data_IF_386106341562
#
_entry.id   IF_386106341562
#
_cell.length_a   1.000
_cell.length_b   1.000
_cell.length_c   1.000
_cell.angle_alpha   90.00
_cell.angle_beta   90.00
_cell.angle_gamma   90.00
#
_symmetry.space_group_name_H-M   'P 1'
#
loop_
_entity.id
_entity.type
_entity.pdbx_description
1 polymer ?
#
# COMPACT_ATOMS: atom_id res chain seq x y z
N UNK A 1 1.66 3.97 14.01
CA UNK A 1 3.09 5.16 14.65
C UNK A 1 3.81 5.61 13.51
N UNK A 2 3.81 6.58 13.44
CA UNK A 2 4.64 7.81 12.43
C UNK A 2 6.11 7.32 12.33
N UNK A 3 6.96 6.94 11.07
CA UNK A 3 8.08 6.65 10.93
C UNK A 3 8.66 7.83 9.87
N UNK A 4 9.80 8.37 9.94
CA UNK A 4 10.85 9.11 9.69
C UNK A 4 11.11 8.48 8.45
N UNK A 5 11.30 9.60 7.03
CA UNK A 5 12.04 8.76 5.87
C UNK A 5 13.25 8.13 6.23
N UNK A 6 13.67 6.93 5.99
CA UNK A 6 14.79 6.60 5.83
C UNK A 6 14.92 5.72 4.59
N UNK A 7 16.40 5.98 4.04
CA UNK A 7 16.65 5.58 3.07
C UNK A 7 17.67 3.95 3.30
N UNK A 8 17.44 3.18 2.22
CA UNK A 8 17.78 1.75 2.98
C UNK A 8 18.85 1.33 1.30
N UNK A 9 19.80 0.55 1.38
CA UNK A 9 19.87 -0.18 0.33
C UNK A 9 20.37 -1.75 0.84
N UNK A 10 19.12 -2.73 -0.03
CA UNK A 10 19.20 -4.00 0.49
C UNK A 10 19.34 -4.97 -1.04
N UNK A 11 19.92 -5.96 -1.01
CA UNK A 11 20.08 -6.81 -1.98
C UNK A 11 20.46 -5.80 -3.33
N UNK A 12 21.34 -5.14 -3.58
CA UNK A 12 21.05 -4.12 -4.70
C UNK A 12 20.11 -3.45 -4.89
N UNK A 13 18.93 -3.63 -4.30
CA UNK A 13 18.10 -2.31 -4.28
C UNK A 13 18.11 -1.46 -3.24
N UNK A 14 17.86 -0.27 -3.89
CA UNK A 14 17.85 1.44 -3.50
C UNK A 14 16.14 1.70 -3.41
N UNK A 15 15.77 1.74 -2.39
CA UNK A 15 14.71 1.95 -1.43
C UNK A 15 14.54 2.99 -0.28
N UNK A 16 13.07 3.90 -0.28
CA UNK A 16 12.72 4.52 1.10
C UNK A 16 11.50 4.18 1.60
N UNK A 17 11.99 4.07 3.06
CA UNK A 17 10.78 3.81 3.82
C UNK A 17 10.37 4.86 4.54
N UNK A 18 8.93 5.26 4.68
CA UNK A 18 8.46 6.54 5.37
C UNK A 18 6.94 6.60 5.59
N UNK A 19 6.62 7.22 6.20
CA UNK A 19 4.96 7.06 6.23
C UNK A 19 4.13 7.02 5.13
N UNK A 20 3.02 6.86 4.72
CA UNK A 20 2.26 7.25 3.82
C UNK A 20 1.79 9.07 4.33
N UNK A 21 1.37 9.39 3.12
CA UNK A 21 0.74 11.05 3.15
C UNK A 21 -0.36 10.41 2.03
N UNK A 22 -1.17 11.91 2.02
CA UNK A 22 -2.55 11.39 1.11
C UNK A 22 -2.32 11.15 -0.34
N UNK A 23 -0.92 11.75 -0.77
CA UNK A 23 -0.76 11.79 -2.25
C UNK A 23 -0.25 10.36 -2.58
N UNK A 24 0.11 10.17 -1.47
CA UNK A 24 0.25 8.11 -2.04
C UNK A 24 -1.07 6.97 -2.14
N UNK A 25 -2.19 7.84 -1.25
CA UNK A 25 -3.04 7.08 -1.69
C UNK A 25 -3.97 6.52 -3.08
N UNK A 26 -3.61 6.70 -3.40
CA UNK A 26 -4.16 6.02 -5.22
C UNK A 26 -3.07 5.29 -5.11
N UNK A 27 -1.47 5.59 -5.58
CA UNK A 27 -0.86 3.74 -5.25
C UNK A 27 -1.31 2.70 -4.57
N UNK A 28 -1.23 3.26 -3.08
CA UNK A 28 -1.94 2.29 -2.19
C UNK A 28 -2.94 1.61 -2.68
N UNK A 29 -4.19 1.78 -3.12
CA UNK A 29 -4.88 1.46 -3.53
C UNK A 29 -4.74 0.61 -4.62
N UNK A 30 -4.29 0.60 -5.71
CA UNK A 30 -3.86 -0.40 -6.60
C UNK A 30 -2.89 -1.12 -6.34
N UNK A 31 -1.95 -0.87 -5.48
CA UNK A 31 -0.90 -1.84 -4.65
C UNK A 31 -2.16 -2.87 -3.41
N UNK A 32 -2.34 -2.69 -3.01
CA UNK A 32 -3.74 -3.46 -2.21
C UNK A 32 -3.76 -4.88 -2.61
N UNK A 33 -4.62 -4.98 -3.30
CA UNK A 33 -5.26 -5.90 -4.59
C UNK A 33 -4.18 -6.95 -4.22
N UNK A 34 -2.73 -6.62 -5.10
CA UNK A 34 -1.84 -7.51 -5.87
C UNK A 34 -1.10 -8.12 -4.52
N UNK A 35 -1.20 -7.24 -2.84
CA UNK A 35 -0.51 -7.66 -1.91
C UNK A 35 -1.21 -8.37 -0.93
N UNK A 36 -2.29 -7.96 -0.95
CA UNK A 36 -3.69 -8.94 0.03
C UNK A 36 -3.58 -10.14 -0.10
N UNK A 37 -3.34 -10.97 -1.00
CA UNK A 37 -3.36 -12.59 -1.14
C UNK A 37 -4.95 -13.27 -1.07
N UNK A 38 -5.67 -11.90 -0.42
CA UNK A 38 -7.42 -12.37 -0.95
C UNK A 38 -7.95 -13.00 -2.57
N UNK A 39 -7.58 -12.46 -2.99
CA UNK A 39 -7.70 -12.30 -4.56
C UNK A 39 -7.21 -13.52 -5.02
N UNK A 40 -6.50 -14.64 -4.51
CA UNK A 40 -5.64 -15.39 -4.30
C UNK A 40 -6.72 -16.99 -3.82
N UNK A 41 -7.75 -16.55 -3.16
CA UNK A 41 -8.52 -17.23 -2.18
C UNK A 41 -9.91 -17.15 -2.44
N UNK A 42 -10.45 -15.92 -3.67
CA UNK A 42 -11.58 -15.56 -4.04
C UNK A 42 -12.69 -15.30 -3.11
N UNK A 43 -11.59 -14.56 -1.96
CA UNK A 43 -12.64 -14.16 -0.78
C UNK A 43 -13.42 -12.36 -0.91
N UNK A 44 -13.06 -11.96 -1.98
CA UNK A 44 -13.12 -10.11 -2.41
C UNK A 44 -13.82 -10.47 -3.42
N UNK A 45 -15.23 -9.91 -3.21
CA UNK A 45 -16.40 -9.37 -4.13
C UNK A 45 -16.18 -7.59 -4.81
N UNK A 46 -16.25 -7.75 -5.82
CA UNK A 46 -16.12 -6.11 -6.48
C UNK A 46 -16.54 -4.59 -5.37
N UNK A 47 -16.16 -4.28 -5.04
CA UNK A 47 -16.61 -3.28 -4.47
C UNK A 47 -16.04 -3.29 -2.64
N UNK A 48 -15.65 -4.35 -2.01
CA UNK A 48 -15.71 -4.97 -0.86
C UNK A 48 -14.32 -4.00 -0.61
N UNK A 49 -14.26 -3.36 0.80
CA UNK A 49 -13.35 -2.64 1.18
C UNK A 49 -12.24 -2.07 0.80
N UNK A 50 -13.34 -1.14 -0.68
CA UNK A 50 -13.03 0.16 -1.16
C UNK A 50 -12.98 1.31 0.13
N UNK A 51 -11.87 1.87 0.26
CA UNK A 51 -11.62 3.25 0.65
C UNK A 51 -11.47 3.82 -0.10
N UNK A 52 -12.17 5.08 -0.08
CA UNK A 52 -11.62 6.23 -1.31
C UNK A 52 -10.86 6.90 -0.67
N UNK A 53 -10.40 8.00 -1.67
CA UNK A 53 -8.81 9.20 -1.11
C UNK A 53 -9.57 10.01 0.57
N UNK A 54 -11.27 9.87 0.60
CA UNK A 54 -11.13 10.84 1.55
C UNK A 54 -11.40 9.44 3.17
N UNK A 55 -11.19 8.20 2.57
CA UNK A 55 -11.12 7.06 3.78
C UNK A 55 -9.59 6.78 4.45
N UNK A 56 -8.53 7.38 3.98
CA UNK A 56 -7.00 7.02 3.78
C UNK A 56 -6.25 8.74 5.24
#
# INVERSE_FOLDING_TARGET
>A
MIIRNKALQVNGLIYTIRSAIETDAEELVQLRPQIDGETENLDRERGEAFIDVAGF
#
